data_IF_027293887811
#
_entry.id   IF_027293887811
#
_cell.length_a   1.000
_cell.length_b   1.000
_cell.length_c   1.000
_cell.angle_alpha   90.00
_cell.angle_beta   90.00
_cell.angle_gamma   90.00
#
_symmetry.space_group_name_H-M   'P 1'
#
loop_
_entity.id
_entity.type
_entity.pdbx_description
1 polymer ?
2 water ?
#
# COMPACT_ATOMS: atom_id res chain seq x y z
N UNK A 6 34.91 4.76 20.67
CA UNK A 6 34.45 3.52 21.29
C UNK A 6 34.12 2.52 20.18
N UNK A 7 33.24 1.57 20.45
CA UNK A 7 32.87 0.53 19.49
C UNK A 7 31.36 0.48 19.41
N UNK A 8 30.81 -0.11 18.35
CA UNK A 8 29.37 -0.04 18.12
C UNK A 8 28.61 -0.95 19.07
N UNK A 9 27.69 -0.39 19.87
CA UNK A 9 26.92 -1.23 20.78
C UNK A 9 25.71 -1.88 20.17
N UNK A 10 25.28 -1.47 18.97
CA UNK A 10 24.14 -2.09 18.30
C UNK A 10 24.47 -2.46 16.86
N UNK A 11 23.88 -3.55 16.40
CA UNK A 11 23.97 -4.00 15.01
C UNK A 11 22.58 -4.31 14.49
N UNK A 12 22.42 -4.26 13.18
CA UNK A 12 21.16 -4.72 12.57
C UNK A 12 21.12 -6.24 12.62
N UNK A 13 20.11 -6.78 13.30
CA UNK A 13 19.94 -8.21 13.44
C UNK A 13 19.09 -8.85 12.34
N UNK A 14 18.01 -8.20 11.95
CA UNK A 14 17.07 -8.72 10.96
C UNK A 14 16.71 -7.60 9.99
N UNK A 15 16.59 -7.98 8.73
CA UNK A 15 15.91 -7.19 7.72
C UNK A 15 14.85 -8.08 7.07
N UNK A 16 13.59 -7.68 7.21
CA UNK A 16 12.47 -8.36 6.58
C UNK A 16 12.07 -7.56 5.35
N UNK A 17 12.30 -8.11 4.18
CA UNK A 17 11.91 -7.50 2.93
C UNK A 17 10.54 -8.00 2.55
N UNK A 18 9.57 -7.10 2.33
CA UNK A 18 8.22 -7.38 2.10
C UNK A 18 7.72 -6.51 0.93
N UNK A 19 6.55 -6.80 0.38
CA UNK A 19 6.13 -6.04 -0.81
C UNK A 19 5.83 -4.58 -0.52
N UNK A 20 5.36 -4.27 0.68
CA UNK A 20 5.03 -2.91 1.03
C UNK A 20 6.03 -2.22 1.92
N UNK A 21 7.19 -2.80 2.14
CA UNK A 21 8.26 -2.07 2.81
C UNK A 21 9.29 -3.03 3.38
N UNK A 22 10.08 -2.50 4.30
CA UNK A 22 11.18 -3.23 4.93
C UNK A 22 11.09 -3.04 6.44
N UNK A 23 11.16 -4.14 7.18
CA UNK A 23 11.28 -4.04 8.63
C UNK A 23 12.75 -4.19 9.01
N UNK A 24 13.26 -3.24 9.79
CA UNK A 24 14.64 -3.32 10.29
C UNK A 24 14.57 -3.60 11.77
N UNK A 25 15.33 -4.61 12.23
CA UNK A 25 15.41 -4.88 13.66
C UNK A 25 16.87 -4.89 14.08
N UNK A 26 17.16 -4.33 15.25
CA UNK A 26 18.52 -4.29 15.72
C UNK A 26 18.63 -4.85 17.14
N UNK A 27 19.84 -5.21 17.51
CA UNK A 27 20.06 -5.78 18.83
C UNK A 27 21.30 -5.16 19.42
N UNK A 28 21.31 -5.08 20.75
CA UNK A 28 22.49 -4.64 21.47
C UNK A 28 23.47 -5.80 21.53
N UNK A 29 24.69 -5.57 21.03
CA UNK A 29 25.76 -6.56 21.06
C UNK A 29 26.72 -6.37 22.23
N UNK A 30 26.47 -5.37 23.09
CA UNK A 30 27.23 -5.21 24.33
C UNK A 30 26.25 -5.02 25.48
N UNK A 31 26.05 -6.10 26.25
CA UNK A 31 25.17 -6.07 27.41
C UNK A 31 25.54 -4.95 28.38
N UNK A 32 26.81 -4.55 28.43
CA UNK A 32 27.24 -3.54 29.41
C UNK A 32 26.87 -2.11 29.03
N UNK A 33 26.50 -1.88 27.78
CA UNK A 33 25.96 -0.60 27.36
C UNK A 33 24.53 -0.45 27.85
N UNK A 34 24.20 0.73 28.36
CA UNK A 34 22.84 1.00 28.84
C UNK A 34 22.21 1.99 27.87
N UNK A 35 21.35 1.49 27.00
CA UNK A 35 20.78 2.29 25.93
C UNK A 35 19.58 3.06 26.46
N UNK A 36 19.51 4.35 26.10
CA UNK A 36 18.30 5.12 26.25
C UNK A 36 17.55 5.24 24.92
N UNK A 37 18.26 5.63 23.86
CA UNK A 37 17.63 5.86 22.56
C UNK A 37 18.41 5.19 21.45
N UNK A 38 17.70 4.90 20.36
CA UNK A 38 18.28 4.43 19.11
C UNK A 38 17.98 5.38 17.95
N UNK A 39 18.88 5.37 16.98
CA UNK A 39 18.81 6.23 15.81
C UNK A 39 19.04 5.41 14.53
N UNK A 40 17.98 5.27 13.73
CA UNK A 40 18.01 4.53 12.47
C UNK A 40 17.98 5.49 11.30
N UNK A 41 18.90 5.31 10.36
CA UNK A 41 18.97 6.11 9.15
C UNK A 41 18.89 5.20 7.92
N UNK A 42 18.49 5.79 6.78
CA UNK A 42 18.59 5.11 5.50
C UNK A 42 18.96 6.08 4.38
N UNK A 43 19.33 5.49 3.25
CA UNK A 43 19.57 6.18 1.99
C UNK A 43 19.37 5.20 0.84
N UNK A 44 18.99 5.72 -0.33
CA UNK A 44 19.11 4.93 -1.55
C UNK A 44 20.58 4.58 -1.78
N UNK A 45 20.84 3.37 -2.28
CA UNK A 45 22.24 3.01 -2.51
C UNK A 45 22.87 3.93 -3.55
N UNK A 46 22.06 4.58 -4.41
CA UNK A 46 22.57 5.51 -5.40
C UNK A 46 22.80 6.91 -4.84
N UNK A 47 22.34 7.18 -3.61
CA UNK A 47 22.42 8.50 -3.00
C UNK A 47 23.49 8.58 -1.92
N UNK A 48 24.00 9.80 -1.75
CA UNK A 48 25.11 10.15 -0.90
C UNK A 48 24.79 10.31 0.60
N UNK A 49 23.57 10.64 0.89
CA UNK A 49 23.22 11.27 2.15
C UNK A 49 22.25 10.38 2.90
N UNK A 50 22.60 10.06 4.14
CA UNK A 50 21.69 9.36 5.03
C UNK A 50 20.72 10.36 5.64
N UNK A 51 19.50 9.87 5.91
CA UNK A 51 18.50 10.61 6.64
C UNK A 51 17.92 9.77 7.76
N UNK A 52 17.65 10.42 8.89
CA UNK A 52 16.99 9.78 10.01
C UNK A 52 15.59 9.32 9.60
N UNK A 53 15.24 8.07 9.95
CA UNK A 53 13.87 7.62 9.83
C UNK A 53 13.23 7.29 11.17
N UNK A 54 14.03 7.04 12.20
CA UNK A 54 13.47 6.68 13.50
C UNK A 54 14.47 7.05 14.58
N UNK A 55 14.00 7.73 15.62
CA UNK A 55 14.77 8.01 16.82
C UNK A 55 13.84 7.71 17.99
N UNK A 56 14.22 6.76 18.84
CA UNK A 56 13.33 6.29 19.88
C UNK A 56 13.89 5.07 20.61
N UNK A 57 13.12 4.55 21.57
CA UNK A 57 13.63 3.44 22.37
C UNK A 57 13.18 2.05 21.91
N UNK A 58 12.54 1.96 20.74
CA UNK A 58 12.22 0.66 20.18
C UNK A 58 13.42 0.09 19.42
N UNK A 59 13.43 -1.23 19.26
CA UNK A 59 14.51 -1.90 18.54
C UNK A 59 14.06 -2.43 17.19
N UNK A 60 12.94 -1.94 16.67
CA UNK A 60 12.56 -2.25 15.30
C UNK A 60 11.81 -1.06 14.71
N UNK A 61 11.79 -1.00 13.39
CA UNK A 61 11.07 0.07 12.71
C UNK A 61 10.65 -0.41 11.33
N UNK A 62 9.42 -0.10 10.98
CA UNK A 62 8.85 -0.48 9.70
C UNK A 62 9.03 0.68 8.75
N UNK A 63 9.80 0.45 7.69
CA UNK A 63 10.10 1.47 6.69
C UNK A 63 9.15 1.31 5.52
N UNK A 64 8.28 2.29 5.31
CA UNK A 64 7.28 2.25 4.26
C UNK A 64 7.58 3.26 3.17
N UNK A 65 6.78 3.16 2.10
CA UNK A 65 6.74 4.17 1.04
C UNK A 65 8.09 4.31 0.37
N UNK A 66 8.71 3.18 0.11
CA UNK A 66 10.01 3.11 -0.54
C UNK A 66 9.80 2.55 -1.94
N UNK A 67 10.53 3.09 -2.89
CA UNK A 67 10.46 2.60 -4.25
C UNK A 67 10.73 1.10 -4.26
N UNK A 68 9.90 0.31 -4.90
CA UNK A 68 10.09 -1.14 -4.82
C UNK A 68 11.24 -1.62 -5.68
N UNK A 69 11.82 -2.73 -5.23
CA UNK A 69 13.04 -3.29 -5.80
C UNK A 69 14.05 -2.20 -6.16
N UNK A 70 14.22 -1.28 -5.24
CA UNK A 70 15.33 -0.34 -5.24
C UNK A 70 16.12 -0.62 -3.98
N UNK A 71 17.45 -0.73 -4.10
CA UNK A 71 18.29 -1.03 -2.94
C UNK A 71 18.44 0.19 -2.04
N UNK A 72 18.24 -0.02 -0.73
CA UNK A 72 18.46 1.01 0.29
C UNK A 72 19.51 0.50 1.27
N UNK A 73 20.25 1.41 1.88
CA UNK A 73 21.22 1.04 2.90
C UNK A 73 20.81 1.65 4.23
N UNK A 74 20.90 0.85 5.29
CA UNK A 74 20.46 1.20 6.63
C UNK A 74 21.63 1.13 7.62
N UNK A 75 21.60 2.01 8.61
CA UNK A 75 22.55 1.97 9.71
C UNK A 75 21.87 2.47 10.97
N UNK A 76 22.34 1.96 12.11
CA UNK A 76 21.73 2.26 13.40
C UNK A 76 22.81 2.56 14.42
N UNK A 77 22.49 3.49 15.34
CA UNK A 77 23.37 3.75 16.47
C UNK A 77 22.51 3.99 17.69
N UNK A 78 23.16 4.29 18.81
CA UNK A 78 22.49 4.32 20.09
C UNK A 78 23.14 5.36 20.99
N UNK A 79 22.35 5.83 21.92
CA UNK A 79 22.71 6.85 22.89
C UNK A 79 22.39 6.25 24.24
N UNK A 80 23.30 6.39 25.16
CA UNK A 80 22.96 6.03 26.51
C UNK A 80 24.14 6.13 27.45
N UNK A 81 24.25 5.20 28.39
CA UNK A 81 25.30 5.20 29.40
C UNK A 81 25.32 6.52 30.17
N UNK A 82 24.24 7.28 30.09
CA UNK A 82 24.16 8.58 30.70
C UNK A 82 24.71 9.72 29.88
N UNK A 83 25.38 9.43 28.76
CA UNK A 83 25.96 10.45 27.90
C UNK A 83 25.00 10.85 26.78
N UNK A 84 25.37 11.89 26.05
CA UNK A 84 24.55 12.37 24.94
C UNK A 84 25.17 12.18 23.58
N UNK A 85 26.43 11.78 23.49
CA UNK A 85 27.05 11.49 22.20
C UNK A 85 26.46 10.20 21.63
N UNK A 86 26.08 10.22 20.34
CA UNK A 86 25.68 8.98 19.66
C UNK A 86 26.86 8.05 19.55
N UNK A 87 26.62 6.76 19.76
CA UNK A 87 27.62 5.74 19.58
C UNK A 87 28.05 5.65 18.13
N UNK A 88 29.15 4.96 17.84
CA UNK A 88 29.46 4.63 16.45
C UNK A 88 28.32 3.81 15.85
N UNK A 89 28.28 3.83 14.53
CA UNK A 89 27.25 3.17 13.77
C UNK A 89 27.49 1.67 13.68
N UNK A 90 26.38 0.94 13.58
CA UNK A 90 26.42 -0.44 13.11
C UNK A 90 27.11 -0.54 11.76
N UNK A 91 27.54 -1.74 11.38
CA UNK A 91 27.82 -1.98 9.96
C UNK A 91 26.54 -1.72 9.15
N UNK A 92 26.63 -1.11 7.99
CA UNK A 92 25.42 -0.88 7.20
C UNK A 92 24.93 -2.17 6.58
N UNK A 93 23.63 -2.21 6.35
CA UNK A 93 22.98 -3.36 5.72
C UNK A 93 22.10 -2.86 4.58
N UNK A 94 22.12 -3.60 3.48
CA UNK A 94 21.38 -3.21 2.28
C UNK A 94 20.12 -4.07 2.18
N UNK A 95 19.00 -3.43 1.82
CA UNK A 95 17.75 -4.12 1.64
C UNK A 95 16.93 -3.49 0.54
N UNK A 96 15.86 -4.19 0.15
CA UNK A 96 14.91 -3.73 -0.84
C UNK A 96 13.54 -4.34 -0.57
N UNK A 97 12.50 -3.69 -1.04
CA UNK A 97 11.16 -4.29 -0.98
C UNK A 97 11.02 -5.26 -2.15
N UNK A 98 10.17 -6.27 -1.96
CA UNK A 98 10.07 -7.34 -2.95
C UNK A 98 9.13 -6.95 -4.08
N UNK A 99 9.07 -7.81 -5.12
CA UNK A 99 8.31 -7.50 -6.33
C UNK A 99 7.15 -8.48 -6.50
N UNK A 100 5.93 -7.98 -6.31
CA UNK A 100 4.76 -8.82 -6.50
C UNK A 100 3.83 -8.03 -7.41
N UNK A 101 3.86 -8.26 -8.72
CA UNK A 101 3.16 -7.34 -9.63
C UNK A 101 1.65 -7.30 -9.44
N UNK A 102 1.08 -6.11 -9.60
CA UNK A 102 -0.36 -5.89 -9.52
C UNK A 102 -0.95 -6.17 -10.90
N UNK A 103 -1.82 -7.16 -10.97
CA UNK A 103 -2.38 -7.57 -12.25
C UNK A 103 -3.85 -7.91 -12.07
N UNK A 104 -4.61 -7.75 -13.18
CA UNK A 104 -6.00 -8.15 -13.20
C UNK A 104 -6.16 -9.64 -13.53
N UNK A 105 -7.27 -10.21 -13.07
CA UNK A 105 -7.66 -11.58 -13.38
C UNK A 105 -7.79 -11.74 -14.89
N UNK A 106 -7.32 -12.89 -15.40
CA UNK A 106 -7.52 -13.22 -16.80
C UNK A 106 -8.75 -14.11 -16.96
N UNK A 107 -9.44 -13.93 -18.08
CA UNK A 107 -10.53 -14.80 -18.44
C UNK A 107 -11.84 -14.53 -17.77
N UNK A 108 -12.04 -13.33 -17.22
CA UNK A 108 -13.29 -12.95 -16.60
C UNK A 108 -14.14 -12.28 -17.67
N UNK A 109 -15.33 -12.81 -17.89
CA UNK A 109 -16.18 -12.29 -18.96
C UNK A 109 -16.59 -10.85 -18.69
N UNK A 110 -16.49 -10.02 -19.72
CA UNK A 110 -16.89 -8.62 -19.66
C UNK A 110 -15.71 -7.67 -19.69
N UNK A 111 -14.51 -8.18 -19.54
CA UNK A 111 -13.31 -7.37 -19.48
C UNK A 111 -12.27 -7.95 -20.41
N UNK A 112 -11.56 -7.08 -21.11
CA UNK A 112 -10.42 -7.46 -21.94
C UNK A 112 -9.20 -6.76 -21.36
N UNK A 113 -8.09 -7.48 -21.31
CA UNK A 113 -6.86 -7.01 -20.69
C UNK A 113 -5.80 -6.73 -21.74
N UNK A 114 -4.86 -5.87 -21.38
CA UNK A 114 -3.68 -5.66 -22.20
C UNK A 114 -2.67 -6.80 -22.01
N UNK A 115 -1.55 -6.73 -22.76
CA UNK A 115 -0.58 -7.82 -22.81
C UNK A 115 0.02 -8.12 -21.45
N UNK A 116 0.38 -7.07 -20.70
CA UNK A 116 0.94 -7.19 -19.37
C UNK A 116 -0.13 -7.36 -18.29
N UNK A 117 -1.39 -7.45 -18.68
CA UNK A 117 -2.49 -7.76 -17.78
C UNK A 117 -2.67 -6.70 -16.70
N UNK A 118 -2.25 -5.47 -16.97
CA UNK A 118 -2.40 -4.38 -16.01
C UNK A 118 -3.38 -3.31 -16.46
N UNK A 119 -3.94 -3.43 -17.67
CA UNK A 119 -4.98 -2.53 -18.16
C UNK A 119 -6.23 -3.35 -18.46
N UNK A 120 -7.35 -2.93 -17.90
CA UNK A 120 -8.62 -3.64 -18.03
C UNK A 120 -9.65 -2.75 -18.71
N UNK A 121 -10.34 -3.31 -19.69
CA UNK A 121 -11.34 -2.59 -20.44
C UNK A 121 -12.65 -3.33 -20.30
N UNK A 122 -13.70 -2.61 -19.90
CA UNK A 122 -15.04 -3.16 -19.91
C UNK A 122 -15.55 -3.21 -21.35
N UNK A 123 -15.80 -4.40 -21.85
CA UNK A 123 -16.18 -4.56 -23.24
C UNK A 123 -17.70 -4.69 -23.36
N UNK A 124 -18.16 -5.19 -24.51
CA UNK A 124 -19.58 -5.23 -24.83
C UNK A 124 -20.26 -6.50 -24.33
N UNK A 125 -19.54 -7.40 -23.68
CA UNK A 125 -20.14 -8.61 -23.18
C UNK A 125 -20.86 -8.38 -21.85
N UNK A 126 -21.68 -9.36 -21.47
CA UNK A 126 -22.24 -9.41 -20.14
C UNK A 126 -21.14 -9.71 -19.14
N UNK A 127 -21.23 -9.13 -17.94
CA UNK A 127 -20.31 -9.41 -16.84
C UNK A 127 -21.09 -9.81 -15.62
N UNK A 128 -20.51 -10.72 -14.80
CA UNK A 128 -21.21 -11.21 -13.63
C UNK A 128 -20.92 -10.41 -12.36
N UNK A 129 -20.00 -9.46 -12.41
CA UNK A 129 -19.68 -8.68 -11.22
C UNK A 129 -18.25 -8.13 -11.27
N UNK A 130 -17.59 -8.18 -10.14
CA UNK A 130 -16.34 -7.45 -9.95
C UNK A 130 -15.18 -8.17 -10.62
N UNK A 131 -14.41 -7.41 -11.40
CA UNK A 131 -13.11 -7.86 -11.88
C UNK A 131 -12.08 -7.68 -10.76
N UNK A 132 -11.64 -8.78 -10.19
CA UNK A 132 -10.63 -8.73 -9.14
C UNK A 132 -9.21 -8.78 -9.68
N UNK A 133 -8.29 -8.37 -8.84
CA UNK A 133 -6.88 -8.65 -9.04
C UNK A 133 -6.70 -10.17 -9.18
N UNK A 134 -5.61 -10.55 -9.83
CA UNK A 134 -5.36 -11.96 -10.16
C UNK A 134 -5.17 -12.80 -8.91
N UNK A 135 -4.73 -12.18 -7.82
CA UNK A 135 -4.55 -12.75 -6.50
C UNK A 135 -4.58 -11.58 -5.52
N UNK A 136 -4.53 -11.84 -4.21
CA UNK A 136 -4.51 -10.72 -3.25
C UNK A 136 -3.10 -10.14 -3.11
N UNK A 137 -2.80 -9.17 -3.97
CA UNK A 137 -1.46 -8.62 -4.10
C UNK A 137 -1.38 -7.18 -3.60
N UNK A 138 -2.41 -6.68 -2.94
CA UNK A 138 -2.29 -5.41 -2.23
C UNK A 138 -1.80 -5.68 -0.80
N UNK A 139 -0.62 -5.17 -0.46
CA UNK A 139 -0.05 -5.33 0.86
C UNK A 139 -0.05 -3.96 1.56
N UNK A 140 -0.61 -3.92 2.77
CA UNK A 140 -0.63 -2.65 3.49
C UNK A 140 0.79 -2.08 3.60
N UNK A 141 0.89 -0.77 3.43
CA UNK A 141 2.14 -0.08 3.23
C UNK A 141 2.36 0.31 1.79
N UNK A 142 1.79 -0.42 0.84
CA UNK A 142 1.88 -0.01 -0.54
C UNK A 142 0.95 1.16 -0.83
N UNK A 143 1.37 1.99 -1.77
CA UNK A 143 0.48 2.94 -2.43
C UNK A 143 -0.03 2.27 -3.69
N UNK A 144 -1.31 1.96 -3.73
CA UNK A 144 -1.94 1.29 -4.87
C UNK A 144 -2.56 2.37 -5.74
N UNK A 145 -2.07 2.48 -6.97
CA UNK A 145 -2.44 3.55 -7.88
C UNK A 145 -3.18 2.98 -9.08
N UNK A 146 -4.30 3.58 -9.39
CA UNK A 146 -5.09 3.32 -10.58
C UNK A 146 -5.11 4.58 -11.43
N UNK A 147 -5.16 4.40 -12.76
CA UNK A 147 -5.38 5.53 -13.67
C UNK A 147 -6.48 5.18 -14.65
N UNK A 148 -7.42 6.11 -14.82
CA UNK A 148 -8.51 5.97 -15.78
C UNK A 148 -7.99 6.37 -17.16
N UNK A 149 -8.02 5.42 -18.09
CA UNK A 149 -7.52 5.65 -19.43
C UNK A 149 -8.63 6.12 -20.37
N UNK A 150 -9.78 5.46 -20.32
CA UNK A 150 -10.96 5.87 -21.06
C UNK A 150 -12.15 5.68 -20.14
N UNK A 151 -13.25 6.33 -20.50
CA UNK A 151 -14.46 6.32 -19.70
C UNK A 151 -15.61 5.78 -20.53
N UNK A 152 -16.66 5.38 -19.83
CA UNK A 152 -17.95 5.09 -20.43
C UNK A 152 -19.05 5.82 -19.66
N UNK A 153 -20.29 5.47 -19.91
CA UNK A 153 -21.38 6.04 -19.13
C UNK A 153 -21.26 5.64 -17.67
N UNK A 154 -21.42 6.58 -16.74
CA UNK A 154 -21.39 6.21 -15.32
C UNK A 154 -22.64 5.43 -14.94
N UNK A 155 -22.51 4.68 -13.85
CA UNK A 155 -23.58 3.88 -13.29
C UNK A 155 -23.27 3.73 -11.80
N UNK A 156 -24.32 3.63 -10.99
CA UNK A 156 -24.15 3.57 -9.54
C UNK A 156 -23.43 2.31 -9.05
N UNK A 157 -23.44 1.24 -9.83
CA UNK A 157 -22.69 0.02 -9.53
C UNK A 157 -21.21 0.12 -9.91
N UNK A 158 -20.76 1.25 -10.46
CA UNK A 158 -19.34 1.36 -10.76
C UNK A 158 -18.53 1.38 -9.45
N UNK A 159 -17.36 0.73 -9.45
CA UNK A 159 -16.51 0.78 -8.28
C UNK A 159 -15.06 0.48 -8.62
N UNK A 160 -14.17 1.06 -7.82
CA UNK A 160 -12.74 0.74 -7.78
C UNK A 160 -12.33 0.66 -6.32
N UNK A 161 -11.74 -0.45 -5.91
CA UNK A 161 -11.45 -0.57 -4.50
C UNK A 161 -10.62 -1.76 -4.10
N UNK A 162 -10.64 -2.02 -2.80
CA UNK A 162 -9.86 -3.07 -2.18
C UNK A 162 -10.76 -3.84 -1.21
N UNK A 163 -10.50 -5.13 -1.04
CA UNK A 163 -11.36 -5.91 -0.16
C UNK A 163 -10.62 -7.11 0.39
N UNK A 164 -11.21 -7.74 1.41
CA UNK A 164 -10.60 -8.88 2.08
C UNK A 164 -10.76 -10.18 1.29
N UNK A 165 -11.89 -10.37 0.62
CA UNK A 165 -12.12 -11.65 -0.07
C UNK A 165 -12.63 -11.45 -1.49
N UNK A 166 -12.36 -12.47 -2.33
CA UNK A 166 -12.81 -12.52 -3.71
C UNK A 166 -14.20 -13.13 -3.67
N UNK A 167 -15.23 -12.27 -3.62
CA UNK A 167 -16.59 -12.75 -3.46
C UNK A 167 -17.35 -12.54 -4.76
N UNK A 168 -17.99 -13.62 -5.20
CA UNK A 168 -18.85 -13.75 -6.35
C UNK A 168 -20.28 -13.31 -5.98
N UNK A 169 -21.01 -12.92 -7.00
CA UNK A 169 -22.41 -12.58 -6.78
C UNK A 169 -22.66 -11.08 -6.85
N UNK A 170 -22.00 -10.33 -5.99
CA UNK A 170 -22.23 -8.89 -5.92
C UNK A 170 -21.87 -8.21 -7.22
N UNK A 171 -22.52 -7.07 -7.47
CA UNK A 171 -22.28 -6.29 -8.67
C UNK A 171 -21.14 -5.31 -8.54
N UNK A 172 -20.72 -4.98 -7.31
CA UNK A 172 -19.72 -3.96 -7.11
C UNK A 172 -18.99 -4.27 -5.81
N UNK A 173 -18.01 -3.42 -5.48
CA UNK A 173 -17.34 -3.47 -4.19
C UNK A 173 -18.03 -2.64 -3.12
N UNK A 174 -19.22 -2.10 -3.42
CA UNK A 174 -20.02 -1.41 -2.42
C UNK A 174 -20.74 -2.44 -1.56
N UNK A 175 -19.97 -3.07 -0.69
CA UNK A 175 -20.43 -4.20 0.10
C UNK A 175 -19.54 -4.34 1.34
N UNK A 176 -19.95 -5.23 2.24
CA UNK A 176 -19.23 -5.39 3.49
C UNK A 176 -17.83 -5.92 3.23
N UNK A 177 -16.89 -5.51 4.09
CA UNK A 177 -15.50 -5.98 4.09
C UNK A 177 -14.74 -5.52 2.86
N UNK A 178 -15.03 -4.29 2.43
CA UNK A 178 -14.51 -3.72 1.20
C UNK A 178 -14.51 -2.21 1.38
N UNK A 179 -13.61 -1.53 0.69
CA UNK A 179 -13.61 -0.07 0.58
C UNK A 179 -13.50 0.27 -0.89
N UNK A 180 -14.22 1.30 -1.32
CA UNK A 180 -14.12 1.63 -2.72
C UNK A 180 -14.61 3.05 -2.97
N UNK A 181 -14.29 3.53 -4.17
CA UNK A 181 -14.80 4.78 -4.73
C UNK A 181 -15.65 4.41 -5.93
N UNK A 182 -16.66 5.25 -6.21
CA UNK A 182 -17.46 5.09 -7.41
C UNK A 182 -17.08 6.17 -8.42
N UNK A 183 -17.66 6.10 -9.61
CA UNK A 183 -17.24 7.00 -10.70
C UNK A 183 -17.79 8.41 -10.51
N UNK A 184 -18.68 8.64 -9.55
CA UNK A 184 -19.15 9.96 -9.18
C UNK A 184 -18.35 10.56 -8.04
N UNK A 185 -17.32 9.87 -7.56
CA UNK A 185 -16.51 10.34 -6.46
C UNK A 185 -16.97 9.92 -5.09
N UNK A 186 -18.08 9.20 -4.99
CA UNK A 186 -18.54 8.72 -3.70
C UNK A 186 -17.62 7.61 -3.17
N UNK A 187 -17.39 7.63 -1.86
CA UNK A 187 -16.53 6.67 -1.18
C UNK A 187 -17.38 5.82 -0.26
N UNK A 188 -17.15 4.52 -0.28
CA UNK A 188 -17.95 3.55 0.44
C UNK A 188 -17.01 2.79 1.37
N UNK A 189 -17.45 2.57 2.61
CA UNK A 189 -16.71 1.81 3.61
C UNK A 189 -17.63 0.69 4.08
N UNK A 190 -17.26 -0.56 3.81
CA UNK A 190 -18.11 -1.71 4.10
C UNK A 190 -19.53 -1.51 3.59
N UNK A 191 -19.64 -0.91 2.41
CA UNK A 191 -20.90 -0.78 1.72
C UNK A 191 -21.72 0.44 2.11
N UNK A 192 -21.24 1.27 3.01
CA UNK A 192 -21.95 2.47 3.42
C UNK A 192 -21.19 3.70 2.90
N UNK A 193 -21.90 4.55 2.16
CA UNK A 193 -21.30 5.75 1.59
C UNK A 193 -21.01 6.79 2.68
N UNK A 194 -19.89 7.49 2.54
CA UNK A 194 -19.59 8.55 3.49
C UNK A 194 -19.90 9.92 2.91
N UNK A 195 -19.90 10.92 3.80
CA UNK A 195 -20.35 12.24 3.39
C UNK A 195 -19.38 12.88 2.40
N UNK A 196 -18.08 12.86 2.71
CA UNK A 196 -17.11 13.57 1.88
C UNK A 196 -16.89 12.79 0.60
N UNK A 197 -16.85 13.53 -0.51
CA UNK A 197 -16.72 12.95 -1.85
C UNK A 197 -15.41 13.44 -2.45
N UNK A 198 -14.89 12.69 -3.37
CA UNK A 198 -13.83 13.16 -4.23
C UNK A 198 -14.40 13.61 -5.55
N UNK A 199 -13.63 14.36 -6.33
CA UNK A 199 -14.10 14.73 -7.66
C UNK A 199 -14.31 13.51 -8.53
N UNK A 200 -15.35 13.55 -9.38
CA UNK A 200 -15.62 12.44 -10.27
C UNK A 200 -14.45 12.24 -11.24
N UNK A 201 -14.18 10.98 -11.57
CA UNK A 201 -13.02 10.68 -12.41
C UNK A 201 -13.36 10.98 -13.86
N UNK A 202 -12.35 11.41 -14.61
CA UNK A 202 -12.36 11.50 -16.05
C UNK A 202 -11.08 10.84 -16.54
N UNK A 203 -10.94 10.69 -17.85
CA UNK A 203 -9.71 10.16 -18.42
C UNK A 203 -8.50 10.96 -17.96
N UNK A 204 -7.49 10.25 -17.48
CA UNK A 204 -6.32 10.89 -16.90
C UNK A 204 -6.35 10.99 -15.39
N UNK A 205 -7.53 10.88 -14.78
CA UNK A 205 -7.59 10.84 -13.33
C UNK A 205 -6.86 9.62 -12.77
N UNK A 206 -6.22 9.81 -11.63
CA UNK A 206 -5.67 8.72 -10.82
C UNK A 206 -6.42 8.61 -9.50
N UNK A 207 -6.48 7.38 -8.99
CA UNK A 207 -6.99 7.09 -7.67
C UNK A 207 -5.92 6.32 -6.95
N UNK A 208 -5.55 6.76 -5.76
CA UNK A 208 -4.57 6.04 -4.94
C UNK A 208 -5.20 5.63 -3.62
N UNK A 209 -4.80 4.46 -3.15
CA UNK A 209 -5.19 3.90 -1.86
C UNK A 209 -3.91 3.68 -1.07
N UNK A 210 -3.87 4.24 0.14
CA UNK A 210 -2.84 3.96 1.15
C UNK A 210 -3.56 3.43 2.40
N UNK A 211 -3.17 2.23 2.84
CA UNK A 211 -3.82 1.61 3.98
C UNK A 211 -2.75 1.25 5.01
N UNK A 212 -2.97 1.67 6.25
CA UNK A 212 -2.08 1.42 7.37
C UNK A 212 -2.92 0.86 8.51
N UNK A 213 -2.36 -0.08 9.26
CA UNK A 213 -3.02 -0.60 10.45
C UNK A 213 -2.69 0.31 11.63
N UNK A 214 -3.63 0.43 12.56
CA UNK A 214 -3.41 1.35 13.68
C UNK A 214 -2.88 0.60 14.91
N UNK A 227 -7.66 -5.39 12.24
CA UNK A 227 -9.11 -5.24 12.33
C UNK A 227 -9.55 -3.78 12.16
N UNK A 228 -8.68 -2.81 12.49
CA UNK A 228 -8.96 -1.38 12.27
C UNK A 228 -7.83 -0.75 11.47
N UNK A 229 -8.15 -0.27 10.27
CA UNK A 229 -7.16 0.31 9.37
C UNK A 229 -7.48 1.78 9.13
N UNK A 230 -6.44 2.55 8.83
CA UNK A 230 -6.57 3.94 8.42
C UNK A 230 -6.34 4.00 6.92
N UNK A 231 -7.33 4.49 6.19
CA UNK A 231 -7.34 4.50 4.74
C UNK A 231 -7.30 5.94 4.23
N UNK A 232 -6.35 6.22 3.36
CA UNK A 232 -6.32 7.47 2.60
C UNK A 232 -6.61 7.16 1.13
N UNK A 233 -7.62 7.82 0.57
CA UNK A 233 -7.91 7.72 -0.84
C UNK A 233 -7.71 9.10 -1.45
N UNK A 234 -6.88 9.18 -2.48
CA UNK A 234 -6.60 10.45 -3.14
C UNK A 234 -6.92 10.34 -4.63
N UNK A 235 -7.52 11.41 -5.17
CA UNK A 235 -7.91 11.45 -6.56
C UNK A 235 -8.11 12.91 -6.94
N UNK A 236 -7.57 13.30 -8.09
CA UNK A 236 -7.80 14.63 -8.65
C UNK A 236 -7.42 15.69 -7.61
N UNK A 237 -6.31 15.40 -6.92
CA UNK A 237 -5.67 16.27 -5.92
C UNK A 237 -6.57 16.67 -4.75
N UNK A 238 -7.44 15.76 -4.34
CA UNK A 238 -8.13 15.82 -3.07
C UNK A 238 -8.04 14.44 -2.42
N UNK A 239 -8.26 14.39 -1.12
CA UNK A 239 -8.09 13.15 -0.40
C UNK A 239 -9.13 13.07 0.69
N UNK A 240 -9.51 11.87 1.05
CA UNK A 240 -10.29 11.59 2.25
C UNK A 240 -9.50 10.58 3.08
N UNK A 241 -9.59 10.71 4.40
CA UNK A 241 -8.92 9.81 5.34
C UNK A 241 -9.97 9.31 6.32
N UNK A 242 -10.00 8.00 6.56
CA UNK A 242 -11.03 7.44 7.43
C UNK A 242 -10.61 6.09 7.98
N UNK A 243 -11.39 5.60 8.94
CA UNK A 243 -11.15 4.32 9.59
C UNK A 243 -12.00 3.24 8.92
N UNK A 244 -11.39 2.07 8.72
CA UNK A 244 -12.02 0.91 8.09
C UNK A 244 -11.91 -0.24 9.08
N UNK A 245 -13.06 -0.75 9.52
CA UNK A 245 -13.13 -1.86 10.46
C UNK A 245 -13.32 -3.17 9.72
N UNK A 246 -12.38 -4.10 9.87
CA UNK A 246 -12.49 -5.42 9.27
C UNK A 246 -12.88 -6.43 10.32
N UNK A 247 -13.71 -7.41 9.94
CA UNK A 247 -14.23 -8.39 10.88
C UNK A 247 -13.23 -9.50 11.20
N UNK A 248 -12.12 -9.60 10.47
CA UNK A 248 -11.08 -10.55 10.82
C UNK A 248 -9.70 -9.92 10.60
N UNK A 249 -8.67 -10.63 11.07
CA UNK A 249 -7.30 -10.09 11.03
C UNK A 249 -6.88 -9.85 9.60
N UNK A 250 -6.17 -8.75 9.39
CA UNK A 250 -5.91 -8.32 8.01
C UNK A 250 -4.65 -9.02 7.44
N UNK A 251 -4.81 -9.55 6.24
CA UNK A 251 -3.69 -10.10 5.49
C UNK A 251 -3.52 -9.35 4.18
N UNK A 252 -2.86 -9.95 3.20
CA UNK A 252 -2.87 -9.34 1.85
C UNK A 252 -4.30 -9.20 1.35
N UNK A 253 -4.55 -8.12 0.62
CA UNK A 253 -5.89 -7.81 0.16
C UNK A 253 -6.00 -7.92 -1.35
N UNK A 254 -7.22 -8.15 -1.82
CA UNK A 254 -7.56 -7.99 -3.23
C UNK A 254 -7.81 -6.54 -3.58
N UNK A 255 -7.61 -6.21 -4.84
CA UNK A 255 -8.23 -5.01 -5.39
C UNK A 255 -9.18 -5.44 -6.51
N UNK A 256 -9.98 -4.51 -6.99
CA UNK A 256 -10.98 -4.85 -7.98
C UNK A 256 -11.68 -3.61 -8.52
N UNK A 257 -12.40 -3.81 -9.61
CA UNK A 257 -13.19 -2.77 -10.23
C UNK A 257 -14.45 -3.38 -10.80
N UNK A 258 -15.45 -2.53 -10.99
CA UNK A 258 -16.67 -2.93 -11.70
C UNK A 258 -17.18 -1.72 -12.45
N UNK A 259 -17.65 -1.97 -13.67
CA UNK A 259 -18.30 -0.96 -14.50
C UNK A 259 -19.47 -1.61 -15.21
N UNK A 260 -20.64 -0.99 -15.11
CA UNK A 260 -21.81 -1.60 -15.76
C UNK A 260 -21.78 -1.42 -17.26
N UNK A 261 -21.39 -0.20 -17.74
CA UNK A 261 -21.41 0.10 -19.16
C UNK A 261 -20.03 0.00 -19.78
N UNK A 262 -19.97 -0.30 -21.09
CA UNK A 262 -18.67 -0.47 -21.76
C UNK A 262 -17.90 0.84 -21.90
N UNK A 263 -16.59 0.69 -22.10
CA UNK A 263 -15.68 1.78 -22.42
C UNK A 263 -14.77 2.20 -21.30
N UNK A 264 -15.17 1.95 -20.06
CA UNK A 264 -14.27 2.22 -18.93
C UNK A 264 -13.01 1.37 -19.06
N UNK A 265 -11.86 2.02 -18.91
CA UNK A 265 -10.57 1.36 -19.03
C UNK A 265 -9.67 1.84 -17.91
N UNK A 266 -9.14 0.90 -17.11
CA UNK A 266 -8.38 1.25 -15.91
C UNK A 266 -7.03 0.55 -15.91
N UNK A 267 -5.99 1.33 -15.69
CA UNK A 267 -4.63 0.82 -15.50
C UNK A 267 -4.34 0.75 -14.01
N UNK A 268 -3.77 -0.38 -13.58
CA UNK A 268 -3.22 -0.50 -12.24
C UNK A 268 -1.69 -0.54 -12.30
N UNK A 269 -1.06 0.20 -11.42
CA UNK A 269 0.40 0.30 -11.41
C UNK A 269 0.99 -0.79 -10.53
#
# INVERSE_FOLDING_TARGET
HGTVASRPPVQIEELIEKPGGIIVRWCKVDDDFTAQDYRLQFRKCTANHFEDVYVGSETEFIVLHIDPNVDYQFRVCARGDGRQEWSPWSVPQTGHSTLVPHEWTTGFEGYSLSSRRNIALRNDAESSGVLYSSAPTYFCGQTLTFRVETVGQPDRRDSIGVCAERQNGYESLQRDQAVCISTNGAVFVNGKEMTNQLPAVTSGSTVTFDIEAVTLGTSNSHEGGNAKLRVTISSNNREVVFDWLLEQACGPLYFGCSFFYPGWKVLVF
#
